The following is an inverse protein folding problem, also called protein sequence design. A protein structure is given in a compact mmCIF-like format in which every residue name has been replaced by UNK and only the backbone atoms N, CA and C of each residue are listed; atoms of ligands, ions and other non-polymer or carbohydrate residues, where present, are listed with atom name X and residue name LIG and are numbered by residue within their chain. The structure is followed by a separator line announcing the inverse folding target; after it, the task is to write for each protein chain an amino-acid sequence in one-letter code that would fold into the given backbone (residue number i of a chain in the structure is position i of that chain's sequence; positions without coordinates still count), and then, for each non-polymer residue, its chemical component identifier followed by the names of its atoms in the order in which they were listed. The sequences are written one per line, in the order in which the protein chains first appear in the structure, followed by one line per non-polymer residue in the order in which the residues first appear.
data_IF_570222959237
#
_entry.id   IF_570222959237
#
_cell.length_a   1.000
_cell.length_b   1.000
_cell.length_c   1.000
_cell.angle_alpha   90.00
_cell.angle_beta   90.00
_cell.angle_gamma   90.00
#
_symmetry.space_group_name_H-M   'P 1'
#
loop_
_entity.id
_entity.type
_entity.pdbx_description
1 polymer ?
#
# COMPACT_ATOMS: atom_id res chain seq x y z
N UNK A 1 -5.66 30.23 -6.85
CA UNK A 1 -6.13 29.02 -6.24
C UNK A 1 -5.46 27.76 -6.13
N UNK A 2 -4.82 27.65 -4.78
CA UNK A 2 -4.17 26.68 -4.58
C UNK A 2 -4.59 24.98 -5.27
N UNK A 3 -3.85 24.45 -6.04
CA UNK A 3 -3.56 22.94 -6.34
C UNK A 3 -4.22 22.14 -5.40
N UNK A 4 -4.75 21.66 -5.16
CA UNK A 4 -5.02 20.53 -3.95
C UNK A 4 -4.21 19.41 -4.78
N UNK A 5 -3.48 18.53 -4.39
CA UNK A 5 -2.77 17.52 -4.28
C UNK A 5 -3.47 16.55 -3.84
N UNK A 6 -4.47 15.59 -4.57
CA UNK A 6 -4.66 14.71 -3.86
C UNK A 6 -3.66 13.73 -3.46
N UNK A 7 -3.79 13.44 -2.53
CA UNK A 7 -2.63 12.26 -1.66
C UNK A 7 -3.41 11.08 -1.23
N UNK A 8 -3.37 9.80 -1.10
CA UNK A 8 -4.36 8.41 -0.80
C UNK A 8 -3.77 7.56 -0.22
N UNK A 9 -3.67 6.75 1.22
CA UNK A 9 -2.80 6.37 1.91
C UNK A 9 -3.58 4.50 1.92
N UNK A 10 -3.60 3.70 1.62
CA UNK A 10 -4.11 2.52 1.25
C UNK A 10 -3.29 1.61 2.50
N UNK A 11 -4.04 0.83 3.41
CA UNK A 11 -3.57 -0.62 4.29
C UNK A 11 -4.29 -1.45 3.37
N UNK A 12 -2.97 -2.37 3.14
CA UNK A 12 -3.28 -3.74 2.48
C UNK A 12 -2.74 -4.91 3.31
N UNK A 13 -3.61 -5.45 4.15
CA UNK A 13 -3.66 -6.66 5.33
C UNK A 13 -3.03 -7.79 4.62
N UNK A 14 -2.25 -8.32 5.12
CA UNK A 14 -1.33 -9.77 4.70
C UNK A 14 -2.42 -10.53 4.95
N UNK A 15 -2.43 -12.11 4.29
CA UNK A 15 -2.66 -13.54 4.52
C UNK A 15 -4.19 -13.02 4.25
N UNK A 16 -4.20 -12.29 3.51
CA UNK A 16 -6.01 -12.16 2.98
C UNK A 16 -6.04 -13.16 1.37
N UNK A 17 -7.48 -13.74 1.17
CA UNK A 17 -7.84 -14.86 0.31
C UNK A 17 -7.16 -13.62 -0.95
N UNK A 18 -7.97 -12.57 -0.75
CA UNK A 18 -7.49 -11.70 -2.12
C UNK A 18 -6.19 -11.34 -2.49
N UNK A 19 -5.25 -12.14 -2.04
CA UNK A 19 -3.60 -11.40 -2.75
C UNK A 19 -3.03 -13.12 -2.76
N UNK A 20 -3.92 -14.18 -2.64
CA UNK A 20 -3.29 -15.30 -2.64
C UNK A 20 -3.60 -16.35 -4.43
N UNK A 21 -4.55 -15.12 -4.90
CA UNK A 21 -4.71 -16.00 -6.36
C UNK A 21 -3.47 -15.18 -7.12
N UNK A 22 -2.74 -14.20 -6.85
CA UNK A 22 -2.14 -13.53 -8.03
C UNK A 22 -0.63 -13.47 -7.92
N UNK A 23 -0.25 -13.94 -6.21
CA UNK A 23 0.94 -14.24 -6.13
C UNK A 23 0.84 -15.97 -6.14
N UNK A 24 0.54 -16.59 -6.24
CA UNK A 24 0.24 -18.23 -6.48
C UNK A 24 0.37 -18.89 -7.56
N UNK A 25 -0.21 -17.71 -9.22
CA UNK A 25 -0.10 -18.00 -10.38
C UNK A 25 1.64 -17.89 -10.77
N UNK A 26 2.61 -17.20 -9.75
CA UNK A 26 3.87 -16.95 -10.23
C UNK A 26 4.88 -18.22 -9.89
N UNK A 27 3.72 -19.55 -8.73
CA UNK A 27 4.70 -20.28 -7.89
C UNK A 27 4.85 -21.27 -9.06
N UNK A 28 5.45 -21.67 -10.39
CA UNK A 28 6.68 -22.30 -11.06
C UNK A 28 7.73 -22.54 -10.37
N UNK A 29 8.18 -22.11 -9.16
CA UNK A 29 9.04 -22.19 -8.92
C UNK A 29 9.61 -21.62 -7.57
N UNK A 30 10.02 -22.48 -6.76
CA UNK A 30 10.12 -22.59 -5.00
C UNK A 30 9.55 -22.37 -4.02
N UNK A 31 9.40 -23.17 -3.34
CA UNK A 31 8.70 -23.10 -1.88
C UNK A 31 9.63 -23.44 -1.19
N UNK A 32 9.45 -22.11 -0.21
CA UNK A 32 9.81 -21.40 0.94
C UNK A 32 9.05 -20.20 1.34
N UNK A 33 8.16 -19.95 2.11
CA UNK A 33 6.74 -19.88 2.61
C UNK A 33 6.05 -18.92 3.42
N UNK A 34 7.01 -17.59 3.29
CA UNK A 34 6.32 -16.93 3.68
C UNK A 34 7.03 -15.68 3.91
N UNK A 35 8.20 -15.31 3.78
CA UNK A 35 9.37 -14.13 3.48
C UNK A 35 9.12 -13.54 2.47
N UNK A 36 9.42 -14.65 1.16
CA UNK A 36 9.14 -14.58 0.03
C UNK A 36 7.69 -13.86 -0.70
N UNK A 37 6.71 -14.37 0.36
CA UNK A 37 5.17 -13.40 -0.01
C UNK A 37 4.89 -12.49 0.12
N UNK A 38 5.83 -11.29 0.98
CA UNK A 38 6.01 -10.21 1.26
C UNK A 38 6.51 -9.64 -0.19
N UNK A 39 7.59 -10.02 0.21
CA UNK A 39 8.31 -9.13 -1.10
C UNK A 39 7.45 -9.49 -2.66
N UNK A 40 7.03 -10.58 -2.61
CA UNK A 40 6.31 -10.65 -4.22
C UNK A 40 4.96 -10.00 -4.02
N UNK A 41 4.85 -9.66 -2.74
CA UNK A 41 3.22 -8.82 -2.71
C UNK A 41 4.05 -7.32 -3.03
N UNK A 42 4.55 -7.23 -2.54
CA UNK A 42 5.70 -5.82 -2.40
C UNK A 42 5.69 -5.74 -4.10
N UNK A 43 6.59 -6.47 -5.09
CA UNK A 43 6.73 -6.40 -5.66
C UNK A 43 5.57 -6.58 -6.99
N UNK A 44 4.74 -7.08 -6.90
CA UNK A 44 3.05 -7.01 -7.38
C UNK A 44 2.13 -5.61 -7.34
N UNK A 45 2.44 -5.23 -6.43
CA UNK A 45 1.96 -3.66 -6.20
C UNK A 45 2.94 -2.89 -7.33
N UNK A 46 4.05 -2.84 -7.07
CA UNK A 46 4.66 -2.00 -7.81
C UNK A 46 4.41 -2.32 -9.26
N UNK A 47 3.88 -3.36 -9.94
CA UNK A 47 3.73 -4.31 -10.98
C UNK A 47 2.38 -3.79 -11.42
N UNK A 48 1.35 -2.73 -10.65
CA UNK A 48 0.24 -2.50 -10.78
C UNK A 48 -0.88 -3.16 -10.45
N UNK A 49 -0.78 -4.27 -9.41
CA UNK A 49 -1.19 -4.97 -9.13
C UNK A 49 -3.15 -4.38 -8.63
N UNK A 50 -3.18 -3.06 -7.83
CA UNK A 50 -3.56 -2.28 -7.40
C UNK A 50 -4.16 -1.87 -8.32
N UNK A 51 -3.86 -1.74 -8.96
CA UNK A 51 -5.24 -0.80 -10.69
C UNK A 51 -5.81 -2.08 -11.15
N UNK A 52 -5.13 -3.52 -11.19
CA UNK A 52 -5.61 -4.79 -11.52
C UNK A 52 -6.79 -5.30 -11.22
N UNK A 53 -6.60 -5.01 -9.72
CA UNK A 53 -7.64 -5.89 -8.70
C UNK A 53 -8.48 -4.64 -8.01
N UNK A 54 -7.89 -3.57 -7.42
CA UNK A 54 -8.62 -2.56 -7.14
C UNK A 54 -8.83 -1.38 -7.55
N UNK A 55 -9.44 -1.35 -9.03
CA UNK A 55 -9.39 -0.12 -9.72
C UNK A 55 -10.39 0.72 -9.38
N UNK A 56 -11.31 0.31 -8.10
CA UNK A 56 -12.24 1.52 -7.37
C UNK A 56 -11.12 2.34 -6.20
N UNK A 57 -9.81 1.97 -6.38
CA UNK A 57 -8.96 3.19 -5.84
C UNK A 57 -9.02 4.37 -6.39
N UNK A 58 -8.77 4.25 -7.48
CA UNK A 58 -7.99 5.01 -8.18
C UNK A 58 -9.46 5.51 -9.37
N UNK A 59 -10.92 5.53 -9.61
CA UNK A 59 -11.86 6.16 -9.58
C UNK A 59 -12.54 7.43 -9.19
N UNK A 60 -12.98 8.23 -9.86
CA UNK A 60 -13.41 9.59 -9.47
C UNK A 60 -12.47 10.23 -9.05
N UNK A 61 -11.66 10.10 -8.98
CA UNK A 61 -10.01 11.13 -8.94
C UNK A 61 -9.74 12.22 -9.76
N UNK A 62 -9.66 13.58 -9.28
CA UNK A 62 -9.26 14.66 -10.63
C UNK A 62 -7.96 14.55 -11.44
N UNK A 63 -6.82 13.75 -10.88
CA UNK A 63 -6.04 13.55 -11.85
C UNK A 63 -5.25 12.71 -11.65
N UNK A 64 -4.24 11.95 -11.74
CA UNK A 64 -3.56 10.75 -11.89
C UNK A 64 -2.97 10.27 -10.39
N UNK A 65 -3.21 9.32 -9.83
CA UNK A 65 -2.84 8.66 -8.84
C UNK A 65 -1.15 7.31 -8.95
N UNK A 66 -0.08 8.00 -8.71
CA UNK A 66 1.21 7.14 -8.88
C UNK A 66 1.80 6.64 -7.60
N UNK A 67 2.04 5.45 -7.16
CA UNK A 67 2.56 4.48 -6.10
C UNK A 67 3.70 5.05 -5.68
N UNK A 68 4.23 5.98 -4.88
CA UNK A 68 5.51 6.54 -4.67
C UNK A 68 6.15 6.01 -3.53
N UNK A 69 5.56 5.10 -2.77
CA UNK A 69 6.04 4.52 -1.86
C UNK A 69 5.47 2.96 -0.87
N UNK A 70 5.94 2.05 -1.31
CA UNK A 70 5.21 1.05 0.18
C UNK A 70 6.13 0.97 1.25
N UNK A 71 5.56 1.30 2.02
CA UNK A 71 6.25 1.21 3.56
C UNK A 71 5.31 -0.94 4.17
N UNK A 72 6.89 -1.15 4.31
CA UNK A 72 6.54 -2.52 5.22
C UNK A 72 5.81 -2.40 6.67
N UNK A 73 4.69 -3.04 7.08
CA UNK A 73 4.44 -3.12 8.89
C UNK A 73 3.99 -4.29 9.21
N UNK A 74 4.20 -4.68 9.94
CA UNK A 74 4.04 -6.09 10.71
C UNK A 74 2.84 -7.04 10.38
N UNK A 75 1.80 -6.19 10.32
CA UNK A 75 0.12 -7.18 9.67
C UNK A 75 -0.17 -6.69 8.22
N UNK A 76 0.16 -5.39 7.52
CA UNK A 76 0.01 -5.19 6.27
C UNK A 76 1.34 -3.90 5.48
N UNK A 77 0.74 -4.20 4.48
CA UNK A 77 1.52 -2.96 3.26
C UNK A 77 0.84 -1.62 3.64
N UNK A 78 1.51 -0.38 3.61
CA UNK A 78 0.87 1.08 3.41
C UNK A 78 1.34 1.57 2.17
N UNK A 79 0.41 1.66 1.29
CA UNK A 79 0.40 2.42 -0.21
C UNK A 79 0.23 3.66 -0.03
N UNK A 80 1.38 4.28 -0.24
CA UNK A 80 1.03 6.13 -0.24
C UNK A 80 1.38 6.07 -2.06
N UNK A 81 -0.18 6.65 -2.46
CA UNK A 81 -0.40 7.49 -3.82
C UNK A 81 -0.72 8.76 -4.01
N UNK A 82 0.31 9.45 -4.86
CA UNK A 82 -0.37 10.35 -4.74
C UNK A 82 0.08 11.12 -6.19
N UNK A 83 -0.74 12.85 -6.52
CA UNK A 83 -0.25 13.19 -7.77
C UNK A 83 1.04 13.58 -8.52
N UNK A 84 1.79 13.82 -6.66
CA UNK A 84 3.22 14.23 -6.96
C UNK A 84 3.97 13.83 -5.76
N UNK A 85 5.31 13.22 -5.59
CA UNK A 85 6.11 13.03 -4.80
C UNK A 85 5.86 14.12 -3.27
N UNK A 86 5.37 13.67 -2.88
CA UNK A 86 4.74 14.43 -1.41
C UNK A 86 4.90 13.48 -0.30
N UNK A 87 5.29 14.04 0.86
CA UNK A 87 5.32 13.79 2.26
C UNK A 87 4.50 12.93 3.12
N UNK A 88 3.65 12.40 3.41
CA UNK A 88 1.97 12.47 3.87
C UNK A 88 2.57 12.66 4.96
N UNK A 89 1.59 13.87 5.95
CA UNK A 89 1.54 14.63 6.70
C UNK A 89 1.20 13.21 7.84
N UNK A 90 1.75 12.73 8.60
CA UNK A 90 1.37 11.60 9.75
C UNK A 90 0.03 12.35 11.12
N UNK A 91 -0.60 13.39 10.75
CA UNK A 91 -1.75 13.87 11.11
C UNK A 91 -2.93 13.38 10.85
N UNK A 92 -2.65 12.81 9.45
CA UNK A 92 -3.66 12.69 8.78
C UNK A 92 -3.78 11.26 8.36
N UNK A 93 -2.64 10.00 8.42
CA UNK A 93 -2.33 9.06 8.17
C UNK A 93 -3.56 7.94 9.36
N UNK A 94 -3.93 7.06 8.62
CA UNK A 94 -4.46 5.99 9.14
C UNK A 94 -4.01 5.08 9.30
N UNK A 95 -2.31 4.93 9.41
CA UNK A 95 -1.66 3.75 10.05
C UNK A 95 -1.39 4.07 11.57
N UNK A 96 -2.31 2.42 11.82
CA UNK A 96 -2.50 2.60 13.66
C UNK A 96 -0.90 3.27 14.28
N UNK A 97 0.31 2.79 13.95
CA UNK A 97 1.51 2.77 14.84
C UNK A 97 1.77 4.49 14.55
N UNK A 98 1.18 5.86 13.60
CA UNK A 98 1.48 6.70 13.82
C UNK A 98 0.80 7.86 14.95
N UNK A 99 0.06 6.88 15.69
CA UNK A 99 -0.38 6.94 16.81
C UNK A 99 0.43 7.09 18.04
N UNK A 100 1.38 5.84 18.05
CA UNK A 100 1.38 4.96 19.27
C UNK A 100 2.94 5.68 19.95
N UNK A 101 3.56 6.49 19.25
CA UNK A 101 4.80 7.68 19.68
C UNK A 101 4.13 8.70 20.50
N UNK A 102 2.84 9.03 20.26
CA UNK A 102 2.15 9.93 20.63
C UNK A 102 1.73 9.74 22.48
N UNK A 103 1.73 8.69 22.72
CA UNK A 103 1.04 8.08 23.98
C UNK A 103 2.51 7.78 24.78
N UNK A 104 3.72 8.08 25.06
CA UNK A 104 4.39 7.69 25.85
C UNK A 104 5.20 8.97 26.18
N UNK A 105 4.18 9.71 26.80
CA UNK A 105 4.54 11.04 27.86
C UNK A 105 3.81 10.35 29.05
N UNK A 106 4.19 10.21 29.98
CA UNK A 106 3.77 10.13 31.50
C UNK A 106 4.51 11.24 32.11
#
# INVERSE_FOLDING_TARGET
MGKYSVNQEVLLIRSTSFLNEELCKKDDARNDSSLFDNERLEEACWNGLLQARLPEIFWDLPGKLFLWQIKEATSFLVLDLGEAPDDMDSHFSIVPYSFVSTQIHN
#
